data_IF_452861959706
#
_entry.id   IF_452861959706
#
_cell.length_a   1.000
_cell.length_b   1.000
_cell.length_c   1.000
_cell.angle_alpha   90.00
_cell.angle_beta   90.00
_cell.angle_gamma   90.00
#
_symmetry.space_group_name_H-M   'P 1'
#
loop_
_entity.id
_entity.type
_entity.pdbx_description
1 polymer ?
#
# COMPACT_ATOMS: atom_id res chain seq x y z
N UNK A 1 -28.53 50.90 7.84
CA UNK A 1 -28.85 49.30 6.87
C UNK A 1 -27.59 49.41 5.93
N UNK A 2 -27.20 50.80 5.62
CA UNK A 2 -25.91 50.97 4.62
C UNK A 2 -24.94 50.08 4.88
N UNK A 3 -24.36 49.65 6.55
CA UNK A 3 -23.06 48.88 6.75
C UNK A 3 -23.01 47.42 7.02
N UNK A 4 -24.28 47.14 6.65
CA UNK A 4 -24.49 45.41 7.08
C UNK A 4 -24.16 44.91 5.70
N UNK A 5 -24.15 45.06 4.52
CA UNK A 5 -24.26 44.74 3.10
C UNK A 5 -22.65 44.45 3.02
N UNK A 6 -21.99 45.33 3.15
CA UNK A 6 -20.15 44.60 3.17
C UNK A 6 -20.14 43.17 3.72
N UNK A 7 -20.45 43.93 5.62
CA UNK A 7 -20.21 42.91 6.49
C UNK A 7 -20.66 41.39 6.21
N UNK A 8 -22.24 41.77 5.05
CA UNK A 8 -22.49 40.13 4.46
C UNK A 8 -21.93 39.55 3.64
N UNK A 9 -21.34 40.60 2.64
CA UNK A 9 -20.65 39.80 1.53
C UNK A 9 -19.69 39.26 1.89
N UNK A 10 -18.66 39.61 3.48
CA UNK A 10 -17.21 39.17 3.44
C UNK A 10 -17.86 37.82 4.03
N UNK A 11 -19.01 37.86 5.20
CA UNK A 11 -19.42 36.45 5.43
C UNK A 11 -19.11 35.17 4.34
N UNK A 12 -19.68 35.93 3.68
CA UNK A 12 -20.29 34.93 2.39
C UNK A 12 -19.31 34.29 1.54
N UNK A 13 -18.31 35.36 1.50
CA UNK A 13 -17.32 35.11 0.85
C UNK A 13 -15.99 34.13 1.64
N UNK A 14 -16.05 34.52 2.92
CA UNK A 14 -15.23 33.49 3.82
C UNK A 14 -16.06 32.01 3.64
N UNK A 15 -17.19 32.06 3.97
CA UNK A 15 -17.94 30.92 3.79
C UNK A 15 -18.05 30.07 3.05
N UNK A 16 -17.68 30.63 1.40
CA UNK A 16 -17.48 29.83 0.44
C UNK A 16 -15.96 29.43 0.13
N UNK A 17 -14.89 30.29 0.03
CA UNK A 17 -13.79 30.11 0.79
C UNK A 17 -13.30 28.59 1.59
N UNK A 18 -14.03 28.86 2.87
CA UNK A 18 -14.25 27.42 3.71
C UNK A 18 -14.61 25.94 2.87
N UNK A 19 -15.98 26.35 2.44
CA UNK A 19 -16.38 24.92 1.35
C UNK A 19 -15.66 24.68 1.00
N UNK A 20 -14.78 25.83 -0.41
CA UNK A 20 -13.74 25.12 -1.10
C UNK A 20 -12.56 24.87 -0.76
N UNK A 21 -11.85 25.22 0.69
CA UNK A 21 -10.85 24.51 1.19
C UNK A 21 -11.69 22.89 1.86
N UNK A 22 -12.62 22.57 2.09
CA UNK A 22 -13.05 21.44 2.90
C UNK A 22 -13.36 20.58 1.49
N UNK A 23 -13.56 21.12 0.58
CA UNK A 23 -13.92 20.10 -0.74
C UNK A 23 -12.72 19.53 -1.42
N UNK A 24 -11.34 20.80 -1.26
CA UNK A 24 -9.97 20.64 -2.23
C UNK A 24 -9.00 19.92 -1.26
N UNK A 25 -9.63 19.56 0.71
CA UNK A 25 -8.85 19.10 1.14
C UNK A 25 -8.27 17.17 1.26
N UNK A 26 -9.39 16.63 0.70
CA UNK A 26 -9.12 15.72 0.51
C UNK A 26 -7.75 14.71 -0.76
N UNK A 27 -8.03 16.00 -1.95
CA UNK A 27 -6.98 15.67 -3.07
C UNK A 27 -6.20 16.08 -2.57
N UNK A 28 -5.64 17.16 -2.23
CA UNK A 28 -4.43 17.88 -1.58
C UNK A 28 -3.93 16.50 -0.86
N UNK A 29 -4.27 16.57 0.01
CA UNK A 29 -4.49 15.62 1.18
C UNK A 29 -3.13 14.63 0.78
N UNK A 30 -4.38 13.34 -0.69
CA UNK A 30 -3.97 12.13 -1.05
C UNK A 30 -2.55 12.57 -2.15
N UNK A 31 -2.45 13.39 -2.97
CA UNK A 31 -1.56 13.78 -3.21
C UNK A 31 0.15 14.63 -2.79
N UNK A 32 -0.30 14.57 -1.75
CA UNK A 32 0.52 14.98 -0.45
C UNK A 32 1.46 13.57 0.17
N UNK A 33 0.30 12.74 0.20
CA UNK A 33 0.73 11.63 0.95
C UNK A 33 1.29 10.50 0.17
N UNK A 34 0.83 10.46 -1.28
CA UNK A 34 1.58 10.20 -2.31
C UNK A 34 2.78 10.35 -2.75
N UNK A 35 3.22 11.65 -2.43
CA UNK A 35 4.50 12.30 -2.72
C UNK A 35 5.45 11.33 -1.50
N UNK A 36 5.06 11.42 -0.39
CA UNK A 36 5.62 10.89 0.64
C UNK A 36 6.15 9.37 0.63
N UNK A 37 4.93 8.90 0.28
CA UNK A 37 4.92 7.32 0.26
C UNK A 37 5.73 6.88 -1.21
N UNK A 38 5.87 7.69 -1.53
CA UNK A 38 7.24 7.89 -3.22
C UNK A 38 8.45 8.30 -2.78
N UNK A 39 8.66 9.23 -1.65
CA UNK A 39 9.93 9.20 -1.48
C UNK A 39 10.30 8.29 0.09
N UNK A 40 9.45 7.18 0.19
CA UNK A 40 9.98 6.44 1.54
C UNK A 40 10.13 4.82 0.37
N UNK A 41 9.51 4.84 -0.61
CA UNK A 41 10.04 4.18 -1.83
C UNK A 41 11.64 4.40 -2.13
N UNK A 42 11.71 5.51 -2.57
CA UNK A 42 13.02 5.82 -3.13
C UNK A 42 13.88 6.01 -2.06
N UNK A 43 13.84 6.31 -0.82
CA UNK A 43 14.47 6.18 0.45
C UNK A 43 15.04 4.32 0.77
N UNK A 44 14.09 3.52 0.73
CA UNK A 44 14.10 2.08 0.33
C UNK A 44 15.12 1.72 -0.73
N UNK A 45 14.84 2.14 -1.68
CA UNK A 45 15.54 1.44 -2.72
C UNK A 45 16.93 1.99 -2.49
N UNK A 46 17.45 3.20 -1.99
CA UNK A 46 18.43 3.88 -2.47
C UNK A 46 19.44 3.15 -0.56
N UNK A 47 18.56 2.49 0.12
CA UNK A 47 18.99 1.61 1.37
C UNK A 47 19.81 0.48 0.45
N UNK A 48 18.49 -0.50 0.16
CA UNK A 48 19.04 -1.73 -0.93
C UNK A 48 20.40 -1.43 -1.79
N UNK A 49 20.12 -0.50 -2.58
CA UNK A 49 21.22 -0.32 -3.46
C UNK A 49 22.99 0.19 -2.63
N UNK A 50 22.51 0.15 -1.12
CA UNK A 50 23.93 0.15 -0.56
C UNK A 50 24.63 -0.54 0.26
N UNK A 51 23.71 -1.83 0.67
CA UNK A 51 23.88 -2.84 1.52
C UNK A 51 24.85 -3.69 0.15
N UNK A 52 25.71 -4.91 1.15
CA UNK A 52 26.42 -5.55 0.26
C UNK A 52 25.48 -6.90 0.19
N UNK A 53 25.47 -7.80 -0.72
CA UNK A 53 25.14 -9.24 -1.13
C UNK A 53 25.04 -9.66 -0.50
N UNK A 54 26.31 -9.74 0.42
CA UNK A 54 26.15 -10.68 1.75
C UNK A 54 24.96 -10.56 2.83
N UNK A 55 24.46 -9.57 2.79
CA UNK A 55 24.03 -9.06 3.77
C UNK A 55 22.15 -9.16 2.88
N UNK A 56 22.11 -8.89 1.73
CA UNK A 56 21.17 -9.32 1.34
C UNK A 56 20.40 -10.59 1.32
N UNK A 57 21.80 -11.73 0.97
CA UNK A 57 21.91 -13.18 1.49
C UNK A 57 21.32 -13.22 2.66
N UNK A 58 22.04 -13.30 3.44
CA UNK A 58 21.58 -12.55 5.22
C UNK A 58 20.16 -12.45 5.53
N UNK A 59 19.43 -11.79 5.17
CA UNK A 59 18.16 -11.09 4.93
C UNK A 59 17.12 -12.15 4.69
N UNK A 60 17.39 -12.96 3.04
CA UNK A 60 16.88 -13.67 2.71
C UNK A 60 17.37 -15.19 3.77
N UNK A 61 18.17 -15.59 3.76
CA UNK A 61 17.60 -16.63 4.67
C UNK A 61 17.57 -16.39 5.85
N UNK A 62 16.94 -15.39 6.75
CA UNK A 62 16.58 -15.48 7.85
C UNK A 62 15.02 -15.53 7.81
N UNK A 63 14.56 -14.83 6.47
CA UNK A 63 13.10 -14.90 6.05
C UNK A 63 12.31 -15.87 5.48
N UNK A 64 13.41 -16.84 5.42
CA UNK A 64 13.41 -18.16 4.58
C UNK A 64 13.12 -19.07 5.74
N UNK A 65 14.22 -19.18 7.02
CA UNK A 65 13.68 -19.33 8.00
C UNK A 65 12.16 -19.44 9.03
N UNK A 66 12.20 -17.99 8.87
CA UNK A 66 10.86 -18.04 9.25
C UNK A 66 9.80 -18.41 8.33
N UNK A 67 9.95 -18.35 7.42
CA UNK A 67 8.81 -19.17 6.61
C UNK A 67 8.62 -20.56 6.76
N UNK A 68 9.84 -21.54 6.56
CA UNK A 68 10.21 -22.84 6.55
C UNK A 68 9.47 -23.07 7.91
N UNK A 69 9.78 -22.55 8.88
CA UNK A 69 8.79 -22.74 10.54
C UNK A 69 7.24 -22.09 10.44
N UNK A 70 7.08 -21.49 9.93
CA UNK A 70 5.37 -21.27 9.95
C UNK A 70 4.75 -22.47 8.72
N UNK A 71 5.58 -22.88 8.23
CA UNK A 71 4.82 -23.94 7.04
C UNK A 71 4.57 -25.21 7.92
N UNK A 72 5.66 -25.39 8.80
CA UNK A 72 5.87 -26.74 9.69
C UNK A 72 5.01 -26.70 10.77
N UNK A 73 4.22 -27.71 10.80
CA UNK A 73 3.03 -28.14 11.51
C UNK A 73 3.02 -28.94 13.37
N UNK A 74 4.90 -28.39 13.52
CA UNK A 74 4.91 -28.81 14.56
C UNK A 74 4.88 -27.59 16.08
N UNK A 75 3.65 -28.23 16.72
CA UNK A 75 3.26 -26.71 17.42
C UNK A 75 3.93 -26.75 18.99
N UNK A 76 5.02 -27.22 18.91
CA UNK A 76 5.75 -27.16 20.13
C UNK A 76 7.14 -27.05 20.51
N UNK A 77 7.66 -26.63 19.41
CA UNK A 77 9.18 -26.45 19.48
C UNK A 77 9.62 -25.22 19.37
N UNK A 78 10.22 -25.49 20.67
CA UNK A 78 11.08 -23.89 21.06
C UNK A 78 12.22 -23.12 20.07
N UNK A 79 12.38 -23.85 19.40
CA UNK A 79 13.78 -23.84 18.42
C UNK A 79 12.35 -22.64 17.21
N UNK A 80 11.30 -22.95 16.81
CA UNK A 80 10.16 -23.15 16.33
C UNK A 80 9.25 -21.35 17.06
N UNK A 81 9.52 -21.28 18.39
CA UNK A 81 9.35 -20.14 18.67
C UNK A 81 9.95 -19.54 18.85
N UNK A 82 11.30 -19.35 19.02
CA UNK A 82 12.75 -18.40 19.34
C UNK A 82 12.60 -18.01 17.57
N UNK A 83 12.16 -18.69 16.48
CA UNK A 83 12.80 -18.12 14.86
C UNK A 83 11.61 -17.25 15.00
N UNK A 84 10.65 -17.26 15.36
CA UNK A 84 8.94 -16.52 15.32
C UNK A 84 8.96 -15.26 16.10
N UNK A 85 10.04 -15.30 17.19
CA UNK A 85 9.77 -14.11 17.98
C UNK A 85 10.80 -12.48 17.78
N UNK A 86 11.96 -13.33 16.60
CA UNK A 86 12.60 -12.21 16.25
C UNK A 86 11.84 -12.12 14.58
N UNK A 87 10.53 -10.85 14.12
CA UNK A 87 10.12 -11.33 13.25
C UNK A 87 10.32 -9.96 13.46
N UNK A 88 10.20 -8.46 14.10
CA UNK A 88 10.77 -7.22 13.70
C UNK A 88 11.97 -6.83 13.43
N UNK A 89 12.85 -8.46 13.20
CA UNK A 89 14.52 -7.74 13.28
C UNK A 89 14.27 -8.72 11.48
N UNK A 90 13.75 -8.90 11.05
CA UNK A 90 13.91 -9.51 9.86
C UNK A 90 13.16 -8.95 8.87
N UNK A 91 14.05 -8.72 7.72
CA UNK A 91 13.75 -7.41 6.60
C UNK A 91 13.60 -6.31 7.10
N UNK A 92 14.43 -5.98 8.00
CA UNK A 92 14.50 -4.28 8.89
C UNK A 92 15.44 -3.88 7.88
N UNK A 93 15.07 -2.85 7.03
CA UNK A 93 16.50 -2.07 6.55
C UNK A 93 16.13 -0.60 6.90
N UNK A 94 15.45 -0.33 7.62
CA UNK A 94 15.60 1.10 8.05
C UNK A 94 13.98 1.57 8.11
N UNK A 95 13.47 1.94 9.59
CA UNK A 95 12.48 2.99 9.76
C UNK A 95 10.86 1.51 9.95
N UNK A 96 11.34 0.33 9.91
CA UNK A 96 10.21 -0.26 9.19
C UNK A 96 9.73 -1.08 8.44
N UNK A 97 10.70 -0.77 7.11
CA UNK A 97 9.89 -0.81 5.54
C UNK A 97 10.68 -1.78 4.87
N UNK A 98 9.90 -2.86 5.14
CA UNK A 98 10.53 -4.40 4.49
C UNK A 98 10.40 -4.89 2.74
N UNK A 99 9.78 -3.89 1.86
CA UNK A 99 9.07 -3.66 0.86
C UNK A 99 8.22 -2.20 0.46
N UNK A 100 7.96 -3.17 -0.72
CA UNK A 100 6.67 -2.11 -1.32
C UNK A 100 5.48 -3.19 -2.09
N UNK A 101 4.76 -2.88 -2.03
CA UNK A 101 3.29 -2.87 -2.91
C UNK A 101 3.36 -2.20 -4.12
N UNK A 102 2.76 -2.89 -5.77
CA UNK A 102 2.24 -2.08 -6.67
C UNK A 102 1.06 -2.75 -7.42
N UNK A 103 0.32 -1.95 -7.61
CA UNK A 103 -1.09 -2.62 -8.45
C UNK A 103 -1.33 -1.71 -9.22
N UNK A 104 -1.05 -2.27 -10.59
CA UNK A 104 -1.16 -1.22 -11.53
C UNK A 104 -2.47 -0.90 -11.83
N UNK A 105 -3.30 -1.79 -12.12
CA UNK A 105 -4.68 -1.35 -12.45
C UNK A 105 -5.37 -0.55 -11.68
N UNK A 106 -5.51 -0.17 -10.11
CA UNK A 106 -5.79 0.61 -9.67
C UNK A 106 -4.86 1.52 -9.13
N UNK A 107 -3.44 1.77 -9.79
CA UNK A 107 -2.72 2.64 -9.79
C UNK A 107 -2.33 3.01 -7.57
N UNK A 108 -2.44 1.54 -7.48
CA UNK A 108 -1.53 1.62 -5.93
C UNK A 108 -0.27 1.26 -5.64
N UNK A 109 0.39 2.11 -5.47
CA UNK A 109 2.17 1.82 -4.98
C UNK A 109 2.47 2.12 -3.56
N UNK A 110 2.27 1.38 -2.56
CA UNK A 110 2.81 1.31 -1.03
C UNK A 110 3.68 1.11 -0.52
N UNK A 111 4.70 1.43 0.30
CA UNK A 111 5.78 0.62 1.54
C UNK A 111 5.11 -0.21 2.15
N UNK A 112 5.55 -1.54 2.49
CA UNK A 112 5.13 -2.59 3.23
C UNK A 112 6.17 -2.02 4.60
N UNK A 113 5.66 -2.23 5.52
CA UNK A 113 6.24 -2.34 7.03
C UNK A 113 5.32 -3.54 7.79
N UNK A 114 6.11 -3.71 9.01
CA UNK A 114 6.06 -4.77 10.13
C UNK A 114 5.31 -4.12 10.48
N UNK A 115 4.51 -5.41 10.96
CA UNK A 115 2.77 -5.67 11.94
C UNK A 115 1.84 -4.44 11.55
N UNK A 116 0.69 -4.34 12.05
CA UNK A 116 -0.51 -4.31 12.06
C UNK A 116 -1.13 -2.97 12.81
N UNK A 117 0.20 -2.81 13.60
CA UNK A 117 -0.29 -1.33 14.62
C UNK A 117 -1.31 -0.07 13.89
N UNK A 118 -1.93 0.73 14.50
CA UNK A 118 -2.14 1.72 14.05
C UNK A 118 -1.58 3.11 13.23
N UNK A 119 -0.34 2.78 13.80
CA UNK A 119 1.00 3.72 13.29
C UNK A 119 1.74 3.42 12.21
N UNK A 120 1.72 2.42 12.15
CA UNK A 120 1.77 1.15 10.61
C UNK A 120 0.65 1.67 9.88
N UNK A 121 -0.44 1.33 9.78
CA UNK A 121 -1.39 1.55 9.18
C UNK A 121 -1.84 2.84 8.51
N UNK A 122 -1.64 3.78 9.40
CA UNK A 122 -2.00 5.21 8.66
C UNK A 122 -0.11 5.43 7.68
N UNK A 123 0.96 5.26 7.66
CA UNK A 123 1.50 5.02 7.26
C UNK A 123 1.87 4.57 5.39
N UNK A 124 1.23 3.26 5.51
CA UNK A 124 1.29 2.32 4.56
C UNK A 124 0.77 1.38 4.46
N UNK A 125 0.85 0.26 3.83
CA UNK A 125 0.83 -1.45 3.72
C UNK A 125 1.17 -2.04 5.22
N UNK A 126 0.83 -2.79 5.86
CA UNK A 126 1.29 -3.35 6.61
C UNK A 126 1.03 -5.11 6.39
N UNK A 127 2.34 -5.36 6.83
CA UNK A 127 2.65 -7.21 6.73
C UNK A 127 1.97 -7.67 7.87
N UNK A 128 1.51 -8.94 7.81
CA UNK A 128 0.03 -9.45 9.07
C UNK A 128 1.44 -10.36 9.55
N UNK A 129 1.52 -10.32 10.85
CA UNK A 129 2.76 -11.19 11.38
C UNK A 129 1.76 -12.71 11.72
N UNK A 130 2.70 -13.56 11.53
CA UNK A 130 2.04 -14.89 11.98
C UNK A 130 1.99 -15.57 10.24
N UNK A 131 1.99 -14.40 8.96
CA UNK A 131 2.18 -14.98 7.69
C UNK A 131 3.02 -14.91 7.03
N UNK A 132 3.43 -15.61 6.05
CA UNK A 132 4.96 -15.72 5.12
C UNK A 132 5.78 -14.17 5.19
N UNK A 133 7.06 -13.86 4.98
CA UNK A 133 7.78 -12.69 4.55
C UNK A 133 7.49 -12.79 3.18
N UNK A 134 7.26 -11.79 2.25
CA UNK A 134 6.79 -11.48 0.78
C UNK A 134 8.45 -11.82 0.31
N UNK A 135 9.04 -12.70 0.51
CA UNK A 135 9.85 -13.39 -0.25
C UNK A 135 9.91 -14.24 -1.62
N UNK A 136 8.63 -15.13 -1.56
CA UNK A 136 8.55 -15.81 -2.62
C UNK A 136 8.83 -17.23 -1.82
N UNK A 137 8.36 -18.46 -2.22
CA UNK A 137 8.67 -19.95 -2.64
C UNK A 137 7.49 -20.47 -1.87
N UNK A 138 7.79 -21.90 -2.41
CA UNK A 138 6.73 -23.03 -1.99
C UNK A 138 5.86 -23.30 -0.66
N UNK A 139 5.09 -23.10 -0.19
CA UNK A 139 4.59 -23.26 1.11
C UNK A 139 4.38 -22.18 1.92
N UNK A 140 4.30 -20.91 0.92
CA UNK A 140 4.20 -19.79 1.55
C UNK A 140 2.66 -18.83 1.09
N UNK A 141 2.50 -18.43 1.92
CA UNK A 141 1.03 -17.34 2.02
C UNK A 141 1.83 -15.83 2.92
N UNK A 142 2.13 -14.92 2.33
CA UNK A 142 1.95 -13.54 2.45
C UNK A 142 0.51 -12.65 2.46
N UNK A 143 0.70 -12.27 3.75
CA UNK A 143 -0.78 -10.98 3.80
C UNK A 143 -0.17 -9.70 4.31
N UNK A 144 -0.90 -9.06 3.29
CA UNK A 144 -0.69 -7.93 3.43
C UNK A 144 -2.10 -6.51 3.86
N UNK A 145 -2.21 -6.33 4.55
CA UNK A 145 -2.97 -5.33 4.98
C UNK A 145 -2.99 -3.85 4.78
N UNK A 146 -4.19 -3.26 4.21
CA UNK A 146 -4.22 -1.41 4.45
C UNK A 146 -5.75 -0.85 4.98
N UNK A 147 -5.69 0.03 5.11
CA UNK A 147 -6.96 0.67 5.20
C UNK A 147 -7.84 1.22 3.93
N UNK A 148 -8.87 1.12 4.60
CA UNK A 148 -10.00 1.34 3.28
C UNK A 148 -10.70 2.76 3.87
N UNK A 149 -11.07 3.65 3.03
CA UNK A 149 -11.93 4.81 3.26
C UNK A 149 -11.06 5.87 4.39
N UNK A 150 -9.96 5.47 5.02
CA UNK A 150 -8.96 6.60 5.54
C UNK A 150 -9.26 7.95 4.79
N UNK A 151 -9.34 8.91 5.85
CA UNK A 151 -9.81 10.18 5.61
C UNK A 151 -8.78 11.26 4.57
N UNK A 152 -7.63 11.11 4.98
CA UNK A 152 -6.71 11.51 4.13
C UNK A 152 -5.34 11.34 3.46
N UNK A 153 -5.87 9.98 2.72
CA UNK A 153 -4.93 9.31 1.68
C UNK A 153 -5.79 7.86 1.74
N UNK A 154 -5.66 7.91 0.19
CA UNK A 154 -5.97 6.24 -0.34
C UNK A 154 -5.16 5.23 -0.25
N UNK A 155 -5.54 3.70 0.30
CA UNK A 155 -4.38 3.14 0.76
C UNK A 155 -4.81 1.61 -0.14
N UNK A 156 -5.93 0.66 0.20
CA UNK A 156 -6.53 -0.28 -0.30
C UNK A 156 -8.17 -0.41 -0.24
N UNK A 157 -8.38 1.13 -0.93
CA UNK A 157 -9.43 1.78 -0.85
C UNK A 157 -10.59 0.49 -2.49
N UNK A 158 -9.79 0.71 -3.12
CA UNK A 158 -10.41 0.34 -4.47
C UNK A 158 -9.71 -0.89 -4.68
N UNK A 159 -9.39 -2.17 -3.86
CA UNK A 159 -8.87 -3.49 -4.32
C UNK A 159 -10.18 -4.01 -4.14
N UNK A 160 -11.76 -4.08 -4.21
CA UNK A 160 -12.60 -4.40 -4.37
C UNK A 160 -13.00 -3.91 -6.20
N UNK A 161 -12.06 -3.75 -6.92
CA UNK A 161 -12.12 -3.60 -8.09
C UNK A 161 -11.47 -3.91 -9.04
N UNK A 162 -10.43 -5.38 -8.35
CA UNK A 162 -9.05 -5.99 -9.00
C UNK A 162 -10.47 -7.11 -9.36
N UNK A 163 -9.94 -7.42 -10.36
CA UNK A 163 -10.53 -8.89 -11.34
C UNK A 163 -9.45 -10.01 -11.20
N UNK A 164 -10.06 -11.01 -11.55
CA UNK A 164 -9.06 -12.10 -11.91
C UNK A 164 -8.13 -12.44 -13.26
N UNK A 165 -6.65 -12.25 -12.60
CA UNK A 165 -6.01 -11.98 -13.89
C UNK A 165 -5.34 -10.74 -14.02
N UNK A 166 -6.21 -9.61 -12.62
CA UNK A 166 -4.65 -8.71 -12.52
C UNK A 166 -3.38 -9.00 -11.91
N UNK A 167 -2.65 -8.09 -11.89
CA UNK A 167 -1.45 -7.95 -11.43
C UNK A 167 -0.56 -7.60 -10.60
N UNK A 168 0.00 -7.79 -9.45
CA UNK A 168 0.16 -7.64 -8.03
C UNK A 168 1.69 -7.56 -8.03
N UNK A 169 2.64 -6.59 -7.87
CA UNK A 169 3.95 -6.60 -7.68
C UNK A 169 4.14 -6.18 -6.55
N UNK A 170 5.08 -7.18 -5.91
CA UNK A 170 5.86 -6.83 -4.49
C UNK A 170 7.39 -6.58 -4.84
N UNK A 171 7.89 -5.85 -4.61
CA UNK A 171 9.34 -5.22 -4.52
C UNK A 171 10.19 -5.58 -2.96
N UNK A 172 10.83 -6.65 -2.63
CA UNK A 172 11.80 -6.77 -1.89
C UNK A 172 13.26 -6.90 -1.71
N UNK A 173 14.07 -6.22 -1.17
CA UNK A 173 15.54 -5.99 -2.00
C UNK A 173 15.83 -5.52 -3.37
N UNK A 174 16.64 -7.04 -3.45
CA UNK A 174 16.59 -7.31 -4.94
C UNK A 174 15.73 -7.74 -5.95
N UNK A 175 14.56 -8.37 -5.50
CA UNK A 175 13.71 -9.22 -5.91
C UNK A 175 12.58 -8.88 -6.14
N UNK A 176 11.74 -9.03 -7.45
CA UNK A 176 10.76 -8.52 -7.37
C UNK A 176 9.77 -10.06 -7.60
N UNK A 177 8.91 -9.96 -6.66
CA UNK A 177 7.91 -11.12 -7.31
C UNK A 177 6.38 -10.55 -7.67
N UNK A 178 6.14 -11.27 -9.08
CA UNK A 178 4.92 -11.16 -9.23
C UNK A 178 3.67 -12.29 -8.96
N UNK A 179 2.82 -11.51 -8.84
CA UNK A 179 1.16 -12.48 -8.50
C UNK A 179 -0.02 -12.47 -9.33
N UNK A 180 -1.08 -12.36 -9.81
CA UNK A 180 -1.98 -12.91 -10.58
C UNK A 180 -3.04 -12.86 -9.70
N UNK A 181 -3.81 -11.81 -9.43
CA UNK A 181 -5.41 -12.30 -9.25
C UNK A 181 -5.93 -13.42 -8.81
N UNK A 182 -6.86 -14.08 -8.48
CA UNK A 182 -7.26 -15.65 -8.59
C UNK A 182 -8.83 -15.48 -7.93
N UNK A 183 -8.96 -14.54 -7.16
CA UNK A 183 -10.19 -14.31 -6.39
C UNK A 183 -10.56 -13.83 -5.28
N UNK A 184 -11.86 -13.42 -4.91
CA UNK A 184 -12.15 -12.68 -3.81
C UNK A 184 -12.86 -12.94 -2.82
N UNK A 185 -12.97 -12.92 -1.59
CA UNK A 185 -13.51 -13.63 -0.04
C UNK A 185 -13.99 -12.33 0.87
N UNK A 186 -14.83 -12.29 1.19
CA UNK A 186 -15.43 -11.28 2.55
C UNK A 186 -15.66 -12.85 3.68
N UNK A 187 -14.85 -11.98 4.47
CA UNK A 187 -14.84 -13.02 6.08
C UNK A 187 -15.04 -12.13 7.30
N UNK A 188 -15.56 -12.90 8.16
CA UNK A 188 -16.14 -12.30 9.57
C UNK A 188 -14.18 -11.48 9.68
N UNK A 189 -14.06 -10.29 10.88
CA UNK A 189 -13.07 -9.77 11.14
C UNK A 189 -12.06 -10.68 11.55
N UNK A 190 -12.41 -11.82 12.57
CA UNK A 190 -11.56 -12.94 13.27
C UNK A 190 -11.30 -14.11 12.59
N UNK A 191 -11.85 -14.11 11.33
CA UNK A 191 -11.66 -15.46 10.48
C UNK A 191 -10.64 -15.35 9.69
N UNK A 192 -9.34 -16.16 10.11
CA UNK A 192 -8.14 -16.00 9.48
C UNK A 192 -7.62 -17.49 9.10
N UNK A 193 -8.87 -18.35 8.34
CA UNK A 193 -9.31 -19.87 7.99
C UNK A 193 -8.61 -19.87 6.53
N UNK A 194 -8.22 -18.38 5.69
CA UNK A 194 -8.50 -18.45 4.72
C UNK A 194 -6.71 -17.64 4.15
N UNK A 195 -6.01 -17.25 5.34
CA UNK A 195 -5.06 -16.80 5.44
C UNK A 195 -3.67 -17.42 5.62
N UNK A 196 -4.22 -19.06 6.03
CA UNK A 196 -2.78 -20.12 5.95
C UNK A 196 -2.05 -20.69 4.71
N UNK A 197 -1.12 -21.10 5.38
CA UNK A 197 -0.37 -21.76 4.60
C UNK A 197 -0.82 -22.55 3.89
N UNK A 198 -0.39 -23.18 2.59
CA UNK A 198 -1.23 -23.93 1.49
C UNK A 198 -0.17 -24.59 0.90
N UNK A 199 0.32 -25.79 1.39
CA UNK A 199 1.44 -26.66 0.96
C UNK A 199 1.86 -26.65 -0.66
N UNK A 200 2.60 -26.62 -1.26
CA UNK A 200 3.17 -26.32 -2.41
C UNK A 200 2.64 -25.13 -3.46
N UNK A 201 2.36 -24.03 -2.41
CA UNK A 201 2.02 -22.76 -2.92
C UNK A 201 2.58 -21.88 -2.98
N UNK A 202 2.50 -20.71 -3.47
CA UNK A 202 2.94 -19.52 -3.28
C UNK A 202 1.96 -18.33 -3.63
N UNK A 203 1.61 -17.65 -2.46
CA UNK A 203 -0.04 -16.76 -2.55
C UNK A 203 0.52 -15.53 -1.65
N UNK A 204 -0.06 -14.65 -2.32
CA UNK A 204 -0.22 -13.41 -1.39
C UNK A 204 -1.55 -12.92 -1.40
N UNK A 205 -2.56 -12.31 -0.15
CA UNK A 205 -3.58 -12.13 -0.16
C UNK A 205 -3.26 -10.72 0.47
N UNK A 206 -4.57 -9.34 0.07
CA UNK A 206 -4.49 -8.29 0.44
C UNK A 206 -5.39 -8.25 1.13
N UNK A 207 -5.50 -7.56 2.28
CA UNK A 207 -6.49 -7.76 3.12
C UNK A 207 -7.31 -6.03 3.56
N UNK A 208 -8.25 -5.73 3.34
CA UNK A 208 -8.81 -4.62 3.92
C UNK A 208 -10.23 -4.61 4.48
N UNK A 209 -10.55 -3.40 4.87
CA UNK A 209 -11.94 -3.32 5.68
C UNK A 209 -12.66 -3.25 4.76
N UNK A 210 -14.38 -3.71 4.81
CA UNK A 210 -15.58 -4.00 4.28
C UNK A 210 -16.97 -3.74 4.68
N UNK A 211 -17.90 -3.54 4.71
CA UNK A 211 -18.23 -2.15 3.15
C UNK A 211 -17.21 -1.20 3.78
N UNK A 212 -17.29 -0.12 2.69
CA UNK A 212 -16.39 1.35 3.01
C UNK A 212 -17.49 2.06 3.95
N UNK A 213 -16.80 2.54 5.08
CA UNK A 213 -17.11 3.01 5.75
C UNK A 213 -17.72 2.39 7.06
N UNK A 214 -18.28 1.17 6.48
CA UNK A 214 -18.62 0.64 7.69
C UNK A 214 -17.98 -0.53 8.62
N UNK A 215 -16.95 -0.96 8.13
CA UNK A 215 -16.13 -2.03 8.17
C UNK A 215 -16.01 -3.06 9.15
N UNK A 216 -17.32 -3.57 9.05
CA UNK A 216 -17.83 -4.37 9.80
C UNK A 216 -17.25 -5.87 9.07
N UNK A 217 -17.13 -6.29 8.00
CA UNK A 217 -16.03 -7.52 7.68
C UNK A 217 -14.50 -7.39 7.24
N UNK A 218 -13.92 -8.20 6.85
CA UNK A 218 -12.76 -7.81 5.93
C UNK A 218 -12.26 -8.29 4.41
N UNK A 219 -12.47 -8.07 3.35
CA UNK A 219 -12.12 -8.32 1.71
C UNK A 219 -10.57 -8.74 2.07
N UNK A 220 -10.73 -10.14 1.26
CA UNK A 220 -9.82 -10.58 1.22
C UNK A 220 -9.88 -10.60 -0.77
N UNK A 221 -8.33 -10.54 -1.06
CA UNK A 221 -8.36 -10.68 -2.56
C UNK A 221 -6.77 -11.18 -2.78
N UNK A 222 -7.21 -12.34 -2.92
CA UNK A 222 -6.55 -13.53 -3.48
C UNK A 222 -5.56 -13.85 -4.71
N UNK A 223 -4.31 -13.85 -4.62
CA UNK A 223 -3.28 -13.88 -5.96
C UNK A 223 -2.30 -15.13 -5.32
N UNK A 224 -2.03 -15.63 -6.93
CA UNK A 224 -1.00 -16.97 -6.92
C UNK A 224 0.14 -16.51 -7.33
N UNK A 225 1.31 -17.14 -7.18
CA UNK A 225 2.80 -16.59 -7.90
C UNK A 225 2.33 -16.84 -9.14
N UNK A 226 2.85 -15.33 -10.14
CA UNK A 226 3.27 -16.05 -11.55
C UNK A 226 4.57 -15.77 -11.69
N UNK A 227 5.13 -16.26 -13.03
CA UNK A 227 6.28 -15.93 -13.48
C UNK A 227 6.66 -14.35 -14.18
N UNK A 228 7.80 -13.73 -13.14
CA UNK A 228 7.98 -12.86 -13.97
C UNK A 228 9.55 -12.64 -14.37
N UNK A 229 9.27 -12.63 -15.53
CA UNK A 229 10.81 -12.11 -16.76
C UNK A 229 11.28 -10.67 -16.52
N UNK A 230 12.00 -10.50 -15.88
CA UNK A 230 12.50 -9.07 -15.58
C UNK A 230 12.75 -8.86 -17.76
N UNK A 231 12.26 -7.97 -17.85
CA UNK A 231 12.62 -7.70 -18.95
C UNK A 231 14.36 -7.07 -18.99
N UNK A 232 14.69 -7.32 -20.31
CA UNK A 232 16.05 -7.00 -19.94
C UNK A 232 16.06 -5.94 -20.26
N UNK A 233 17.55 -4.91 -19.98
CA UNK A 233 17.36 -3.52 -19.66
C UNK A 233 17.09 -2.34 -20.64
N UNK A 234 16.29 -2.80 -22.07
CA UNK A 234 15.97 -1.38 -22.77
C UNK A 234 13.88 -1.98 -22.36
N UNK A 235 13.61 -2.84 -21.91
CA UNK A 235 12.05 -2.92 -21.34
C UNK A 235 12.36 -2.56 -20.06
N UNK A 236 12.99 -2.30 -19.08
CA UNK A 236 12.91 -1.69 -17.40
C UNK A 236 12.18 -0.16 -17.83
N UNK A 237 13.07 0.63 -18.74
CA UNK A 237 12.96 1.78 -18.72
C UNK A 237 11.72 2.06 -19.17
N UNK A 238 11.26 1.18 -20.49
CA UNK A 238 9.79 1.33 -20.89
C UNK A 238 8.75 1.05 -19.57
N UNK A 239 8.64 0.20 -18.72
CA UNK A 239 7.99 -0.25 -17.52
C UNK A 239 7.75 0.58 -16.60
N UNK A 240 8.91 1.45 -16.38
CA UNK A 240 9.38 3.23 -15.66
C UNK A 240 8.57 4.17 -15.80
N UNK A 241 9.13 4.26 -17.24
CA UNK A 241 8.08 5.41 -18.00
C UNK A 241 6.71 5.11 -18.51
N UNK A 242 6.18 4.21 -18.72
CA UNK A 242 4.66 3.62 -18.31
C UNK A 242 3.63 4.16 -17.54
N UNK A 243 4.40 3.34 -16.05
CA UNK A 243 3.67 4.60 -14.96
C UNK A 243 4.11 5.64 -14.34
N UNK A 244 5.01 6.43 -15.25
CA UNK A 244 5.03 7.70 -15.09
C UNK A 244 4.61 8.67 -15.92
N UNK A 245 3.42 8.36 -17.13
CA UNK A 245 2.25 8.87 -17.57
C UNK A 245 1.20 8.95 -16.94
N UNK A 246 1.24 8.63 -15.76
CA UNK A 246 -0.43 9.35 -15.27
C UNK A 246 -0.18 11.42 -14.89
N UNK A 247 -0.85 11.38 -16.00
CA UNK A 247 -0.97 13.12 -16.20
C UNK A 247 -1.46 13.88 -14.66
N UNK A 248 0.54 14.05 -14.30
CA UNK A 248 0.15 15.24 -13.28
C UNK A 248 -0.84 16.10 -13.64
N UNK A 249 -1.25 16.63 -15.00
CA UNK A 249 -2.06 17.77 -15.40
C UNK A 249 -3.07 17.79 -15.00
N UNK A 250 -3.55 16.73 -14.80
CA UNK A 250 -5.04 16.87 -14.85
C UNK A 250 -5.63 17.46 -13.61
N UNK A 251 -5.45 16.74 -12.48
CA UNK A 251 -5.63 17.42 -11.14
C UNK A 251 -4.72 18.77 -10.51
N UNK A 252 -3.85 19.30 -11.10
CA UNK A 252 -3.43 20.59 -10.58
C UNK A 252 -3.98 21.22 -11.83
N UNK A 253 -4.97 20.90 -13.07
CA UNK A 253 -5.42 21.75 -13.87
C UNK A 253 -7.21 21.97 -13.27
N UNK A 254 -7.70 21.39 -12.53
CA UNK A 254 -9.06 21.15 -11.73
C UNK A 254 -8.35 22.27 -10.39
N UNK A 255 -7.60 22.23 -9.94
CA UNK A 255 -6.93 22.83 -8.48
C UNK A 255 -6.77 24.16 -9.19
N UNK A 256 -5.99 24.49 -10.16
CA UNK A 256 -5.83 25.80 -10.77
C UNK A 256 -7.17 26.40 -11.39
N UNK A 257 -7.91 25.90 -12.13
CA UNK A 257 -9.67 26.20 -12.30
C UNK A 257 -10.03 26.66 -11.26
N UNK A 258 -10.52 25.30 -10.12
CA UNK A 258 -11.20 26.20 -9.02
C UNK A 258 -10.48 27.30 -8.33
N UNK A 259 -9.13 27.33 -8.20
CA UNK A 259 -8.57 28.80 -8.07
C UNK A 259 -9.01 29.85 -8.26
N UNK A 260 -8.48 29.71 -10.00
CA UNK A 260 -9.39 31.30 -11.17
C UNK A 260 -10.55 31.35 -10.86
N UNK A 261 -11.85 30.57 -10.58
CA UNK A 261 -12.79 31.06 -10.42
C UNK A 261 -13.42 31.65 -8.85
N UNK A 262 -12.54 31.09 -7.95
CA UNK A 262 -12.95 31.98 -6.33
C UNK A 262 -12.20 32.81 -6.53
N UNK A 263 -11.13 33.82 -7.66
CA UNK A 263 -10.87 34.46 -8.10
C UNK A 263 -11.44 35.55 -8.51
N UNK A 264 -12.50 34.96 -9.51
CA UNK A 264 -13.00 36.15 -10.52
C UNK A 264 -14.24 36.24 -9.52
N UNK A 265 -14.99 35.21 -8.57
CA UNK A 265 -15.93 35.64 -7.77
C UNK A 265 -15.63 36.31 -6.43
N UNK A 266 -14.20 36.61 -6.29
CA UNK A 266 -13.95 37.91 -5.21
C UNK A 266 -13.70 39.20 -6.06
N UNK A 267 -13.68 39.19 -7.17
CA UNK A 267 -13.06 40.82 -7.55
C UNK A 267 -14.58 41.13 -7.89
N UNK A 268 -15.76 40.17 -8.32
CA UNK A 268 -16.86 41.03 -8.78
C UNK A 268 -17.42 41.17 -7.17
N UNK A 269 -17.40 40.89 -6.06
CA UNK A 269 -18.17 41.31 -4.81
C UNK A 269 -17.63 42.67 -4.55
#
# INVERSE_FOLDING_TARGET
MKKLKPLFAILTAALILFSAVCFLYPAISNAINEQYNESRIDDYNNNVDSISQEDIDDYFSAAEKYNKALATDVSTDDSKLSILSHYDEILDLDDGVMGYVEIPSINVRLPIYHGESEDVLTKGAAHLEHTSFPIGGESTHVCISAHCGYPTQKFFDDIDELENGDEIYIYVLDRTLKYTVTGTDVVEPDDSSKLEVVQGKDLLTLVTCTPYGVNSHRLLVHAERAPFEAATSDSAATVSQVTRTVPKSHQLQIIIAGLAVIAVVIVKV
#
